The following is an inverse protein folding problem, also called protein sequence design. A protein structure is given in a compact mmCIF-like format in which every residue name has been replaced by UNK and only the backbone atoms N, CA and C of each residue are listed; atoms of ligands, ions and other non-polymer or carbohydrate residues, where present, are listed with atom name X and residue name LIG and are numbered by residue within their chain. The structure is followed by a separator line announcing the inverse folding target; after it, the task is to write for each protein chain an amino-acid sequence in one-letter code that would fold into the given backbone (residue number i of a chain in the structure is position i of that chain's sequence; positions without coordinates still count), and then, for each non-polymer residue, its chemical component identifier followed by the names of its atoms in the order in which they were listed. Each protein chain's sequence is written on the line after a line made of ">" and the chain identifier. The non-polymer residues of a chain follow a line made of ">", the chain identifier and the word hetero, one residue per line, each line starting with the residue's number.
data_IF_505414677907
#
_entry.id   IF_505414677907
#
_cell.length_a   1.000
_cell.length_b   1.000
_cell.length_c   1.000
_cell.angle_alpha   90.00
_cell.angle_beta   90.00
_cell.angle_gamma   90.00
#
_symmetry.space_group_name_H-M   'P 1'
#
loop_
_entity.id
_entity.type
_entity.pdbx_description
1 polymer ?
#
# COMPACT_ATOMS: atom_id res chain seq x y z
N UNK A 1 -6.75 -10.57 6.45
CA UNK A 1 -6.29 -10.35 7.85
C UNK A 1 -7.52 -9.39 8.65
N UNK A 2 -7.62 -7.75 8.26
CA UNK A 2 -8.24 -6.90 8.38
C UNK A 2 -9.79 -7.02 8.48
N UNK A 3 -10.03 -8.16 6.80
CA UNK A 3 -11.41 -8.24 7.07
C UNK A 3 -12.02 -9.34 7.97
N UNK A 4 -11.03 -10.36 7.65
CA UNK A 4 -11.26 -11.82 8.60
C UNK A 4 -11.64 -11.29 10.58
N UNK A 5 -10.59 -10.55 10.62
CA UNK A 5 -10.94 -9.83 12.18
C UNK A 5 -12.06 -9.72 12.05
N UNK A 6 -12.94 -8.49 11.72
CA UNK A 6 -14.12 -7.66 11.41
C UNK A 6 -15.55 -8.50 11.38
N UNK A 7 -14.84 -9.76 10.81
CA UNK A 7 -15.80 -10.61 10.92
C UNK A 7 -16.01 -11.69 12.06
N UNK A 8 -14.73 -12.19 12.88
CA UNK A 8 -14.75 -13.21 13.43
C UNK A 8 -14.34 -12.79 14.59
N UNK A 9 -14.47 -11.35 14.84
CA UNK A 9 -13.23 -10.97 16.24
C UNK A 9 -12.18 -11.64 16.60
N UNK A 10 -11.48 -12.56 16.00
CA UNK A 10 -10.32 -13.00 16.25
C UNK A 10 -9.25 -12.32 15.93
N UNK A 11 -8.49 -11.89 17.42
CA UNK A 11 -7.33 -10.63 17.68
C UNK A 11 -6.33 -11.33 17.16
N UNK A 12 -5.73 -12.85 16.27
CA UNK A 12 -5.01 -13.39 16.31
C UNK A 12 -5.00 -12.89 14.51
N UNK A 13 -5.90 -12.63 13.75
CA UNK A 13 -5.49 -12.16 12.54
C UNK A 13 -5.01 -10.22 12.56
N UNK A 14 -5.84 -9.65 13.63
CA UNK A 14 -5.19 -8.14 13.98
C UNK A 14 -4.12 -8.19 14.04
N UNK A 15 -3.63 -9.15 14.70
CA UNK A 15 -2.39 -9.57 15.18
C UNK A 15 -1.11 -9.34 14.41
N UNK A 16 -1.26 -10.51 13.31
CA UNK A 16 -0.67 -11.04 12.21
C UNK A 16 -0.63 -9.72 10.85
N UNK A 17 -1.74 -9.24 11.18
CA UNK A 17 -2.23 -8.01 10.40
C UNK A 17 -1.16 -6.73 10.45
N UNK A 18 -0.92 -6.30 11.58
CA UNK A 18 -0.07 -5.39 12.38
C UNK A 18 1.65 -5.73 12.19
N UNK A 19 1.49 -7.15 12.38
CA UNK A 19 3.07 -7.48 12.21
C UNK A 19 3.69 -7.70 11.20
N UNK A 20 2.66 -8.02 10.16
CA UNK A 20 2.84 -7.59 8.04
C UNK A 20 3.31 -6.29 7.83
N UNK A 21 2.42 -5.39 8.83
CA UNK A 21 2.43 -3.75 8.40
C UNK A 21 3.99 -3.24 8.67
N UNK A 22 4.78 -4.17 10.11
CA UNK A 22 5.73 -3.96 9.99
C UNK A 22 6.68 -4.17 9.28
N UNK A 23 6.63 -5.44 9.23
CA UNK A 23 7.34 -5.83 8.31
C UNK A 23 7.56 -5.51 6.59
N UNK A 24 5.79 -4.58 5.99
CA UNK A 24 6.11 -3.63 5.08
C UNK A 24 6.71 -2.37 5.40
N UNK A 25 6.63 -1.29 6.38
CA UNK A 25 7.47 -0.54 6.92
C UNK A 25 9.05 -0.84 7.08
N UNK A 26 9.82 -1.64 6.98
CA UNK A 26 10.97 -2.36 7.42
C UNK A 26 11.47 -2.39 5.80
N UNK A 27 10.42 -2.94 4.72
CA UNK A 27 11.17 -3.64 3.62
C UNK A 27 10.33 -3.20 2.18
N UNK A 28 8.98 -2.83 2.74
CA UNK A 28 8.37 -2.31 1.21
C UNK A 28 8.65 -1.46 0.64
N UNK A 29 9.70 -0.87 0.29
CA UNK A 29 10.39 0.31 -0.12
C UNK A 29 11.40 -0.60 -1.34
N UNK A 30 10.72 -1.05 -2.64
CA UNK A 30 11.09 -1.96 -3.11
C UNK A 30 11.99 -1.32 -4.54
N UNK A 31 13.23 -2.16 -4.70
CA UNK A 31 14.07 -1.27 -5.77
C UNK A 31 13.56 -1.97 -7.40
N UNK A 32 12.15 -2.84 -7.41
CA UNK A 32 11.62 -2.83 -8.16
C UNK A 32 10.99 -2.05 -8.76
N UNK A 33 10.66 -0.92 -8.14
CA UNK A 33 9.68 0.08 -8.83
C UNK A 33 8.06 0.43 -8.01
N UNK A 34 7.28 1.40 -7.98
CA UNK A 34 6.23 1.49 -7.92
C UNK A 34 5.11 1.31 -8.26
N UNK A 35 4.79 0.19 -8.79
CA UNK A 35 3.73 -0.28 -9.41
C UNK A 35 3.25 -1.14 -7.76
N UNK A 36 2.06 -1.57 -8.74
CA UNK A 36 0.21 -1.93 -7.41
C UNK A 36 0.72 -3.55 -6.88
N UNK A 37 1.14 -4.36 -8.16
CA UNK A 37 1.16 -5.93 -7.86
C UNK A 37 2.58 -6.33 -7.13
N UNK A 38 3.68 -6.08 -7.41
CA UNK A 38 4.95 -6.10 -6.01
C UNK A 38 6.08 -4.74 -6.20
N UNK A 39 5.31 -3.66 -6.08
CA UNK A 39 5.73 -2.13 -5.91
C UNK A 39 5.53 -1.37 -4.52
N UNK A 40 6.13 -0.66 -4.43
CA UNK A 40 6.38 0.29 -3.38
C UNK A 40 4.42 0.87 -2.92
N UNK A 41 3.95 1.36 -4.35
CA UNK A 41 2.30 1.59 -4.17
C UNK A 41 1.68 0.50 -3.47
N UNK A 42 1.89 -0.67 -4.01
CA UNK A 42 0.83 -1.67 -3.71
C UNK A 42 1.01 -2.08 -1.99
N UNK A 43 2.42 -1.79 -1.09
CA UNK A 43 2.84 -1.49 -0.11
C UNK A 43 2.66 -0.89 0.83
N UNK A 44 2.39 0.02 0.15
CA UNK A 44 1.53 1.51 0.68
C UNK A 44 -0.24 1.44 0.55
N UNK A 45 -0.69 0.90 0.08
CA UNK A 45 -1.79 0.54 0.18
C UNK A 45 -2.34 -0.66 1.48
N UNK A 46 -1.34 -1.46 1.62
CA UNK A 46 -1.94 -2.75 2.85
C UNK A 46 -1.41 -1.32 4.14
N UNK A 47 -0.77 -0.23 4.33
CA UNK A 47 -0.69 0.52 5.25
C UNK A 47 -1.60 0.91 5.52
N UNK A 48 -2.52 1.70 3.91
CA UNK A 48 -3.62 2.42 4.31
C UNK A 48 -4.52 1.50 4.82
N UNK A 49 -4.73 0.25 4.41
CA UNK A 49 -5.85 -0.80 5.03
C UNK A 49 -5.51 -1.04 5.97
N UNK A 50 -4.58 -0.75 6.92
CA UNK A 50 -4.32 -0.88 8.41
C UNK A 50 -4.72 0.37 9.39
N UNK A 51 -4.79 1.63 8.43
CA UNK A 51 -5.29 2.77 8.81
C UNK A 51 -6.66 2.68 9.20
N UNK A 52 -7.36 2.60 7.85
CA UNK A 52 -8.68 2.49 7.90
C UNK A 52 -9.29 0.95 8.80
N UNK A 53 -8.20 -0.23 9.00
CA UNK A 53 -8.72 -1.42 10.19
C UNK A 53 -8.90 -0.73 12.01
N UNK A 54 -7.83 0.04 11.83
CA UNK A 54 -7.45 0.40 13.27
C UNK A 54 -7.36 1.62 13.54
N UNK A 55 -7.63 2.50 12.91
CA UNK A 55 -8.04 4.18 12.73
C UNK A 55 -6.02 4.84 13.35
N UNK A 56 -5.37 4.35 13.37
CA UNK A 56 -4.01 4.40 14.10
C UNK A 56 -3.21 5.05 12.89
N UNK A 57 -3.34 6.40 13.19
CA UNK A 57 -2.69 7.58 12.52
C UNK A 57 -1.21 7.16 12.13
N UNK A 58 -0.24 6.23 13.07
CA UNK A 58 1.22 5.60 12.23
C UNK A 58 0.88 5.13 10.91
N UNK A 59 -0.07 4.19 10.79
CA UNK A 59 -0.19 3.14 9.94
C UNK A 59 -0.29 4.76 8.46
N UNK A 60 -1.33 5.34 8.70
CA UNK A 60 -1.60 6.66 7.67
C UNK A 60 -0.30 7.88 6.96
N UNK A 61 0.77 7.92 8.53
CA UNK A 61 1.91 8.36 8.66
C UNK A 61 2.86 7.36 7.61
N UNK A 62 3.06 6.36 7.54
CA UNK A 62 3.70 4.75 6.91
C UNK A 62 3.57 5.13 5.78
N UNK A 63 2.26 5.07 5.15
CA UNK A 63 1.30 5.20 3.73
C UNK A 63 1.98 6.31 3.16
N UNK A 64 1.89 7.30 3.88
CA UNK A 64 2.58 8.88 3.27
C UNK A 64 3.88 8.65 2.69
N UNK A 65 4.50 8.19 3.59
CA UNK A 65 6.54 7.79 3.59
C UNK A 65 6.28 7.32 2.41
N UNK A 66 5.70 6.17 1.93
CA UNK A 66 5.62 5.48 0.80
C UNK A 66 4.89 6.25 -0.63
N UNK A 67 4.06 7.14 -0.42
CA UNK A 67 4.03 8.32 -1.95
C UNK A 67 5.07 8.83 -1.79
N UNK A 68 5.82 9.48 -0.84
CA UNK A 68 6.72 10.14 -0.67
C UNK A 68 7.79 9.81 -1.59
N UNK A 69 7.94 8.48 -1.47
CA UNK A 69 8.84 7.50 -2.53
C UNK A 69 8.51 7.17 -3.44
N UNK A 70 7.16 7.23 -3.71
CA UNK A 70 6.42 7.13 -5.35
C UNK A 70 6.57 8.03 -6.10
N UNK A 71 6.30 9.64 -5.51
CA UNK A 71 6.91 10.78 -6.70
C UNK A 71 7.76 11.05 -6.64
N UNK A 72 9.05 10.25 -6.67
CA UNK A 72 10.61 10.11 -7.42
C UNK A 72 10.46 8.91 -7.71
N UNK A 73 9.17 9.07 -9.05
CA UNK A 73 9.34 8.01 -10.04
C UNK A 73 10.32 8.08 -10.81
N UNK A 74 11.44 7.19 -11.08
CA UNK A 74 12.09 7.09 -11.79
C UNK A 74 13.53 7.90 -11.77
N UNK A 75 13.50 8.47 -10.41
CA UNK A 75 14.51 9.13 -9.45
C UNK A 75 15.17 8.65 -8.82
N UNK A 76 14.49 7.97 -8.28
CA UNK A 76 14.72 6.57 -7.28
C UNK A 76 15.13 4.96 -8.29
N UNK A 77 16.89 4.51 -7.71
CA UNK A 77 17.34 3.70 -8.21
C UNK A 77 16.49 2.37 -9.08
N UNK A 78 15.22 2.80 -9.64
CA UNK A 78 14.38 1.32 -9.80
C UNK A 78 14.24 0.77 -10.67
N UNK A 79 13.61 0.03 -11.14
CA UNK A 79 14.00 -0.93 -12.59
C UNK A 79 12.64 -0.44 -13.59
N UNK A 80 12.84 -0.19 -14.43
CA UNK A 80 11.90 -0.10 -15.96
C UNK A 80 11.27 -1.01 -15.59
N UNK A 81 9.93 -1.15 -15.39
CA UNK A 81 8.74 -2.57 -15.45
C UNK A 81 8.45 -2.76 -17.06
N UNK A 82 8.41 -3.80 -16.77
CA UNK A 82 7.67 -4.94 -18.30
C UNK A 82 7.03 -3.94 -19.29
N UNK A 83 6.16 -3.85 -18.41
CA UNK A 83 4.80 -2.49 -18.97
C UNK A 83 4.90 -1.47 -18.19
N UNK A 84 5.75 -0.51 -18.35
CA UNK A 84 5.88 0.93 -17.93
C UNK A 84 4.71 1.79 -17.13
N UNK A 85 3.39 1.66 -18.11
CA UNK A 85 1.96 2.46 -17.92
C UNK A 85 1.19 1.97 -17.63
N UNK A 86 0.99 0.60 -17.40
CA UNK A 86 -0.25 -0.37 -16.85
C UNK A 86 -0.47 -0.32 -15.39
N UNK A 87 -1.37 -0.28 -15.16
CA UNK A 87 -2.16 -0.54 -13.56
C UNK A 87 -1.38 -0.72 -12.62
N UNK A 88 -1.05 -2.66 -13.23
CA UNK A 88 -0.13 -3.22 -12.13
C UNK A 88 1.14 -3.36 -11.82
N UNK A 89 1.89 -2.78 -12.67
CA UNK A 89 3.56 -2.80 -12.71
C UNK A 89 3.69 -1.45 -12.95
N UNK A 90 2.87 -0.48 -13.67
CA UNK A 90 3.50 0.81 -14.26
C UNK A 90 2.68 2.29 -13.72
N UNK A 91 3.55 3.07 -14.37
CA UNK A 91 2.57 4.52 -13.91
C UNK A 91 1.55 4.63 -13.03
N UNK A 92 0.89 3.92 -14.25
CA UNK A 92 -0.56 4.30 -13.64
C UNK A 92 -1.38 3.67 -12.16
N UNK A 93 -0.94 2.50 -11.64
CA UNK A 93 -0.69 1.88 -10.33
C UNK A 93 0.01 3.28 -9.28
N UNK A 94 0.87 3.52 -9.40
CA UNK A 94 1.46 4.55 -8.90
C UNK A 94 0.77 6.05 -8.64
N UNK A 95 0.02 6.63 -9.79
CA UNK A 95 -0.67 7.23 -9.93
C UNK A 95 -1.88 7.32 -8.96
N UNK A 96 -2.49 5.80 -9.41
CA UNK A 96 -3.44 5.20 -8.74
C UNK A 96 -3.76 5.45 -7.21
N UNK A 97 -2.32 4.98 -6.57
CA UNK A 97 -2.19 5.13 -4.82
C UNK A 97 -1.75 6.80 -4.79
N UNK A 98 -1.20 7.34 -5.67
CA UNK A 98 -1.16 8.83 -4.96
C UNK A 98 -2.08 9.47 -4.97
N UNK A 99 -3.33 9.40 -5.71
CA UNK A 99 -4.57 9.99 -5.88
C UNK A 99 -5.72 9.49 -4.76
N UNK A 100 -5.61 8.32 -4.29
CA UNK A 100 -6.34 7.40 -3.30
C UNK A 100 -5.58 8.47 -2.00
N UNK A 101 -4.44 8.03 -1.78
CA UNK A 101 -4.14 8.81 -0.36
C UNK A 101 -4.65 10.05 -0.04
N UNK A 102 -5.17 11.07 -1.00
CA UNK A 102 -5.58 12.11 -0.72
C UNK A 102 -7.39 11.79 0.31
N UNK A 103 -7.86 10.73 0.11
CA UNK A 103 -8.72 10.14 0.96
C UNK A 103 -8.86 8.92 1.58
N UNK A 104 -7.73 8.84 2.72
CA UNK A 104 -7.13 7.62 2.69
C UNK A 104 -8.65 6.81 3.54
N UNK A 105 -9.83 7.43 4.14
CA UNK A 105 -10.62 6.39 4.64
C UNK A 105 -11.64 5.86 3.14
N UNK A 106 -11.82 5.99 2.78
CA UNK A 106 -11.50 5.99 0.71
C UNK A 106 -10.95 4.93 -0.07
N UNK A 107 -9.76 5.23 0.55
CA UNK A 107 -8.83 4.57 -0.33
C UNK A 107 -9.34 2.93 -0.62
N UNK A 108 -8.73 2.42 -1.54
CA UNK A 108 -9.24 1.06 -2.06
C UNK A 108 -8.07 0.25 -3.05
N UNK A 109 -7.60 -0.62 -2.55
CA UNK A 109 -6.71 -1.44 -3.62
C UNK A 109 -7.27 -1.55 -5.01
N UNK A 110 -7.21 -1.58 -6.05
CA UNK A 110 -7.81 -1.54 -7.51
C UNK A 110 -8.58 -3.19 -7.40
N UNK A 111 -9.58 -3.43 -7.60
CA UNK A 111 -10.21 -5.06 -8.18
C UNK A 111 -9.62 -5.43 -7.20
N UNK A 112 -9.30 -5.10 -5.91
CA UNK A 112 -9.04 -6.02 -4.85
C UNK A 112 -9.98 -5.72 -3.53
N UNK A 113 -9.98 -4.81 -3.18
CA UNK A 113 -10.40 -4.28 -1.91
C UNK A 113 -11.89 -4.28 -1.96
N UNK A 114 -13.08 -4.99 -1.21
CA UNK A 114 -13.90 -4.75 -1.33
C UNK A 114 -15.03 -4.25 -0.39
N UNK A 115 -16.27 -3.85 -0.80
CA UNK A 115 -17.45 -2.47 -0.60
C UNK A 115 -17.29 -2.37 0.92
#
# INVERSE_FOLDING_TARGET
>A
MIETYKISHDESYMKRALKAGDAIWKRGLLHKGCGLCHGSAGSGYALLDLYRGTGNTVHLYRAAKFAEWCMDYGKNRTRVADRPFSLFEGLAGTLYFLVDILNPMDARFPLLSGS
#
